data_IF_740259225828
#
_entry.id   IF_740259225828
#
_cell.length_a   1.000
_cell.length_b   1.000
_cell.length_c   1.000
_cell.angle_alpha   90.00
_cell.angle_beta   90.00
_cell.angle_gamma   90.00
#
_symmetry.space_group_name_H-M   'P 1'
#
loop_
_entity.id
_entity.type
_entity.pdbx_description
1 polymer ?
#
# COMPACT_ATOMS: atom_id res chain seq x y z
N UNK A 1 -19.62 -2.41 -15.08
CA UNK A 1 -18.63 -2.01 -14.88
C UNK A 1 -18.15 -1.46 -13.23
N UNK A 2 -17.79 -2.75 -12.01
CA UNK A 2 -18.05 -2.49 -10.98
C UNK A 2 -16.64 -2.40 -10.51
N UNK A 3 -16.22 -0.90 -10.27
CA UNK A 3 -14.72 -0.60 -9.40
C UNK A 3 -14.50 -1.22 -8.04
N UNK A 4 -14.58 -2.70 -8.30
CA UNK A 4 -13.87 -2.66 -6.92
C UNK A 4 -12.12 -2.40 -7.25
N UNK A 5 -12.06 -1.95 -5.85
CA UNK A 5 -11.17 -0.90 -6.48
C UNK A 5 -9.40 -1.81 -6.27
N UNK A 6 -9.14 -2.24 -7.05
CA UNK A 6 -7.38 -3.15 -7.54
C UNK A 6 -6.75 -2.34 -6.91
N UNK A 7 -6.34 -0.89 -6.28
CA UNK A 7 -5.37 -0.30 -5.83
C UNK A 7 -5.52 0.17 -4.80
N UNK A 8 -4.06 -0.01 -3.82
CA UNK A 8 -3.66 0.04 -2.65
C UNK A 8 -3.10 1.59 -2.73
N UNK A 9 -3.74 2.61 -1.67
CA UNK A 9 -3.24 4.09 -1.20
C UNK A 9 -2.59 3.77 -0.20
N UNK A 10 -1.16 4.33 0.00
CA UNK A 10 -0.75 4.63 1.04
C UNK A 10 0.34 6.22 1.03
N UNK A 11 -1.02 6.89 2.11
CA UNK A 11 -0.34 8.18 2.21
C UNK A 11 0.69 8.18 3.27
N UNK A 12 1.32 8.86 3.22
CA UNK A 12 2.49 10.16 4.20
C UNK A 12 1.71 11.07 5.24
N UNK A 13 0.94 10.57 5.92
CA UNK A 13 0.35 11.01 7.46
C UNK A 13 1.06 12.14 8.17
N UNK A 14 2.74 12.27 7.73
CA UNK A 14 3.62 13.07 8.62
C UNK A 14 4.43 12.01 9.47
N UNK A 15 5.53 12.51 10.15
CA UNK A 15 6.73 12.18 10.49
C UNK A 15 7.98 12.34 9.86
N UNK A 16 8.99 11.46 10.00
CA UNK A 16 9.87 12.09 8.90
C UNK A 16 9.77 11.28 7.51
N UNK A 17 10.76 12.36 6.75
CA UNK A 17 10.88 12.33 5.22
C UNK A 17 11.53 11.18 4.47
N UNK A 18 10.98 10.12 4.16
CA UNK A 18 11.91 8.86 3.63
C UNK A 18 12.18 8.59 2.35
N UNK A 19 13.85 8.66 1.99
CA UNK A 19 14.37 8.18 0.81
C UNK A 19 13.67 7.37 0.52
N UNK A 20 13.41 7.40 -1.42
CA UNK A 20 12.72 6.30 -2.03
C UNK A 20 13.90 5.08 -2.44
N UNK A 21 14.97 5.30 -2.47
CA UNK A 21 15.91 4.42 -2.23
C UNK A 21 16.20 3.76 -0.87
N UNK A 22 15.55 4.33 0.45
CA UNK A 22 16.11 3.34 1.71
C UNK A 22 14.77 2.39 2.07
N UNK A 23 13.85 2.59 0.76
CA UNK A 23 13.12 0.98 1.40
C UNK A 23 12.33 0.59 0.50
N UNK A 24 11.84 -0.33 0.43
CA UNK A 24 10.69 -0.74 -0.29
C UNK A 24 9.35 -1.54 0.40
N UNK A 25 8.31 -1.51 -0.37
CA UNK A 25 6.94 -2.00 -0.09
C UNK A 25 6.45 -3.35 -0.44
N UNK A 26 6.67 -4.70 0.51
CA UNK A 26 6.06 -5.65 0.73
C UNK A 26 4.82 -5.39 0.80
N UNK A 27 3.99 -5.85 -0.31
CA UNK A 27 2.39 -6.76 -0.03
C UNK A 27 1.74 -8.08 0.01
N UNK A 28 1.44 -8.58 1.28
CA UNK A 28 1.33 -9.47 1.31
C UNK A 28 -0.42 -9.63 0.92
N UNK A 29 -1.01 -10.59 -0.18
CA UNK A 29 -2.40 -11.01 -0.27
C UNK A 29 -2.94 -11.93 -0.69
N UNK A 30 -3.03 -12.61 1.05
CA UNK A 30 -3.03 -13.50 1.46
C UNK A 30 -2.00 -13.92 1.82
N UNK A 31 -1.47 -15.26 0.98
CA UNK A 31 -0.21 -15.79 1.32
C UNK A 31 0.92 -15.65 0.07
N UNK A 32 -0.01 -14.85 -0.90
CA UNK A 32 1.23 -14.29 -1.81
C UNK A 32 1.79 -12.93 -1.75
N UNK A 33 3.24 -12.79 -1.48
CA UNK A 33 4.10 -11.35 -1.65
C UNK A 33 4.35 -11.31 -2.54
N UNK A 34 4.43 -9.27 -2.98
CA UNK A 34 4.80 -9.28 -3.59
C UNK A 34 5.59 -8.19 -3.36
N UNK A 35 6.96 -7.67 -4.09
CA UNK A 35 7.74 -6.18 -3.36
C UNK A 35 7.35 -5.32 -4.44
N UNK A 36 7.03 -4.13 -3.98
CA UNK A 36 6.91 -3.05 -5.35
C UNK A 36 8.27 -2.11 -4.60
N UNK A 37 9.46 -2.02 -5.37
CA UNK A 37 10.54 -1.79 -5.31
C UNK A 37 10.82 -0.08 -5.48
N UNK A 38 12.06 0.09 -4.84
CA UNK A 38 12.47 1.85 -4.57
C UNK A 38 12.16 2.55 -5.78
N UNK A 39 12.57 1.78 -6.90
CA UNK A 39 12.67 2.69 -8.30
C UNK A 39 11.22 2.42 -8.78
N UNK A 40 9.99 1.51 -8.59
CA UNK A 40 8.41 1.70 -8.92
C UNK A 40 8.56 2.77 -7.73
N UNK A 41 8.76 2.97 -6.63
CA UNK A 41 8.39 3.81 -5.82
C UNK A 41 8.48 5.35 -6.16
N UNK A 42 10.24 5.40 -6.81
CA UNK A 42 10.56 6.54 -7.49
C UNK A 42 9.78 7.51 -8.75
N UNK A 43 9.61 6.23 -9.45
CA UNK A 43 8.68 6.49 -10.39
C UNK A 43 7.21 7.05 -10.00
N UNK A 44 6.57 6.37 -8.92
CA UNK A 44 5.35 6.68 -8.62
C UNK A 44 5.14 7.81 -8.10
N UNK A 45 6.18 8.37 -7.70
CA UNK A 45 6.19 9.91 -7.10
C UNK A 45 6.75 10.88 -7.84
N UNK A 46 6.42 10.09 -9.04
CA UNK A 46 6.93 11.26 -10.20
C UNK A 46 8.17 12.11 -10.21
N UNK A 47 9.37 10.75 -10.23
CA UNK A 47 10.29 11.26 -9.88
C UNK A 47 11.17 11.28 -8.66
N UNK A 48 10.15 11.54 -7.58
CA UNK A 48 11.03 12.09 -6.54
C UNK A 48 11.74 11.55 -5.94
N UNK A 49 12.63 11.67 -5.36
CA UNK A 49 13.36 10.87 -4.35
C UNK A 49 12.73 10.79 -2.74
N UNK A 50 12.06 10.91 -2.54
CA UNK A 50 11.45 11.45 -1.01
C UNK A 50 10.16 11.04 -1.13
N UNK A 51 9.80 10.69 0.34
CA UNK A 51 8.52 10.63 0.30
C UNK A 51 7.99 11.51 1.36
N UNK A 52 7.32 12.34 1.16
CA UNK A 52 7.09 13.96 1.85
C UNK A 52 5.65 13.36 2.66
N UNK A 53 5.17 14.17 3.26
CA UNK A 53 3.64 14.79 4.05
C UNK A 53 2.78 14.67 3.05
N UNK A 54 1.88 13.60 2.71
CA UNK A 54 0.71 14.55 1.65
C UNK A 54 1.12 13.64 0.66
N UNK A 55 2.10 13.34 0.44
CA UNK A 55 2.49 12.09 -0.83
C UNK A 55 1.49 11.17 -0.91
N UNK A 56 1.27 10.81 -2.09
CA UNK A 56 0.29 9.02 -2.22
C UNK A 56 0.78 8.36 -3.02
N UNK A 57 1.08 7.17 -2.33
CA UNK A 57 1.78 5.96 -3.62
C UNK A 57 0.46 5.41 -3.73
N UNK A 58 0.32 4.99 -4.72
CA UNK A 58 -1.11 4.65 -5.39
C UNK A 58 -0.44 2.92 -6.55
N UNK A 59 -0.65 1.64 -6.16
CA UNK A 59 -0.05 0.27 -6.29
C UNK A 59 -1.40 -0.09 -7.04
N UNK A 60 -1.37 0.09 -7.81
CA UNK A 60 -2.78 -0.81 -9.05
C UNK A 60 -2.10 -2.57 -9.20
N UNK A 61 -3.08 -3.46 -8.10
CA UNK A 61 -2.16 -4.67 -7.94
C UNK A 61 -2.30 -5.34 -9.66
N UNK A 62 -3.27 -5.22 -10.11
CA UNK A 62 -3.51 -6.00 -11.30
C UNK A 62 -2.41 -5.87 -12.37
N UNK A 63 -2.08 -4.45 -12.58
CA UNK A 63 -0.84 -3.48 -13.20
C UNK A 63 0.18 -3.94 -12.83
N UNK A 64 0.86 -4.10 -11.67
CA UNK A 64 2.18 -4.22 -11.23
C UNK A 64 2.59 -6.07 -11.46
N UNK A 65 1.43 -6.35 -10.68
CA UNK A 65 1.54 -8.28 -10.50
C UNK A 65 0.45 -9.53 -10.98
N UNK A 66 -0.68 -8.79 -11.49
CA UNK A 66 -1.85 -9.44 -12.38
C UNK A 66 -2.97 -9.84 -11.26
N UNK A 67 -2.40 -9.46 -10.02
CA UNK A 67 -3.52 -9.85 -8.96
C UNK A 67 -4.54 -8.62 -8.81
N UNK A 68 -5.90 -9.45 -8.99
CA UNK A 68 -7.35 -9.13 -8.57
C UNK A 68 -7.13 -9.25 -7.31
N UNK A 69 -8.05 -7.91 -6.85
CA UNK A 69 -8.15 -7.89 -5.18
C UNK A 69 -9.90 -8.25 -5.04
N UNK A 70 -10.12 -8.86 -3.89
CA UNK A 70 -11.11 -10.07 -3.65
C UNK A 70 -11.72 -9.48 -2.58
N UNK A 71 -13.05 -9.11 -2.40
CA UNK A 71 -13.53 -8.92 -0.80
C UNK A 71 -13.66 -10.32 -0.63
N UNK A 72 -13.01 -9.91 0.64
CA UNK A 72 -12.11 -11.53 1.85
C UNK A 72 -10.94 -11.24 1.70
N UNK A 73 -10.08 -11.04 0.95
CA UNK A 73 -8.86 -11.06 0.80
C UNK A 73 -8.18 -10.31 2.08
N UNK A 74 -7.52 -10.87 2.73
CA UNK A 74 -6.23 -10.64 3.64
C UNK A 74 -4.97 -9.61 3.08
N UNK A 75 -5.35 -8.35 3.38
CA UNK A 75 -3.99 -7.55 2.55
C UNK A 75 -3.02 -7.34 3.64
N UNK A 76 -1.85 -7.16 3.84
CA UNK A 76 -0.82 -6.38 4.56
C UNK A 76 0.24 -6.19 3.85
N UNK A 77 0.68 -5.10 4.17
CA UNK A 77 1.36 -4.25 4.09
C UNK A 77 2.34 -3.70 4.29
N UNK A 78 3.61 -3.82 3.92
CA UNK A 78 4.80 -4.03 4.87
C UNK A 78 6.03 -2.52 4.71
N UNK A 79 6.70 -1.74 4.69
CA UNK A 79 7.34 -0.55 5.01
C UNK A 79 8.48 -1.22 5.43
N UNK A 80 9.63 -1.75 4.07
CA UNK A 80 10.69 -2.42 4.77
C UNK A 80 12.00 -1.33 4.42
N UNK A 81 12.76 -1.38 5.05
CA UNK A 81 14.75 -0.83 5.11
C UNK A 81 15.09 -1.55 4.48
N UNK A 82 15.52 -1.54 3.45
CA UNK A 82 16.34 -1.92 2.57
C UNK A 82 17.46 -1.95 2.96
N UNK A 83 18.23 -1.23 3.78
CA UNK A 83 19.71 -1.79 4.19
C UNK A 83 19.65 -2.53 5.43
N UNK A 84 18.90 -2.48 6.47
CA UNK A 84 18.48 -3.32 7.35
C UNK A 84 17.83 -4.25 7.47
N UNK A 85 17.00 -4.40 6.62
CA UNK A 85 15.51 -5.70 6.41
C UNK A 85 14.63 -5.33 7.42
N UNK A 86 14.48 -4.73 8.41
CA UNK A 86 13.90 -4.59 9.39
C UNK A 86 12.24 -3.89 8.37
N UNK A 87 11.50 -3.77 9.51
CA UNK A 87 9.97 -3.18 9.15
C UNK A 87 9.52 -2.09 9.60
N UNK A 88 10.28 -1.05 8.91
CA UNK A 88 9.42 0.19 9.35
C UNK A 88 8.13 0.31 10.28
N UNK A 89 7.45 -0.22 8.82
CA UNK A 89 5.21 -0.04 9.51
C UNK A 89 5.18 -0.99 8.75
N UNK A 90 3.89 -1.64 9.39
CA UNK A 90 2.55 -2.02 8.71
C UNK A 90 1.25 -2.22 9.12
N UNK A 91 0.66 -2.47 7.73
CA UNK A 91 -0.99 -2.16 7.85
C UNK A 91 -1.48 -3.17 7.54
N UNK A 92 -2.42 -3.65 8.45
CA UNK A 92 -3.31 -4.85 7.93
C UNK A 92 -4.87 -4.25 6.99
N UNK A 93 -5.33 -4.88 6.29
CA UNK A 93 -6.47 -4.31 5.37
C UNK A 93 -7.33 -5.89 5.51
N UNK A 94 -8.20 -6.29 6.06
CA UNK A 94 -9.02 -7.03 6.20
C UNK A 94 -10.43 -6.35 5.51
N UNK A 95 -11.29 -6.96 4.57
CA UNK A 95 -12.31 -6.76 3.62
C UNK A 95 -13.52 -6.72 5.12
N UNK A 96 -13.51 -7.07 5.54
CA UNK A 96 -14.59 -7.36 6.90
C UNK A 96 -14.64 -5.86 7.58
N UNK A 97 -14.60 -4.59 6.85
CA UNK A 97 -14.89 -3.39 7.34
C UNK A 97 -15.82 -2.28 5.98
N UNK A 98 -16.86 -3.25 5.80
CA UNK A 98 -17.83 -3.19 4.49
C UNK A 98 -19.59 -3.26 5.46
N UNK A 99 -20.08 -3.92 6.75
CA UNK A 99 -21.36 -4.11 7.04
C UNK A 99 -21.17 -3.31 8.22
N UNK A 100 -20.95 -2.01 8.71
CA UNK A 100 -20.89 -1.77 9.61
C UNK A 100 -20.70 0.13 9.40
N UNK A 101 -22.30 0.64 8.60
CA UNK A 101 -22.63 2.00 9.13
C UNK A 101 -24.10 2.28 8.06
N UNK A 102 -25.45 1.00 8.49
CA UNK A 102 -26.34 1.39 8.44
C UNK A 102 -26.42 2.15 9.76
N UNK A 103 -26.70 3.82 8.97
CA UNK A 103 -26.92 4.83 10.38
C UNK A 103 -28.67 5.01 10.21
N UNK A 104 -29.29 3.75 11.19
CA UNK A 104 -30.72 4.49 11.55
C UNK A 104 -30.55 5.34 12.57
N UNK A 105 -30.48 7.39 12.08
CA UNK A 105 -30.96 8.03 12.98
C UNK A 105 -32.46 7.56 13.40
N UNK A 106 -32.69 8.11 15.02
CA UNK A 106 -33.74 8.10 15.46
C UNK A 106 -35.07 8.99 14.89
#
# INVERSE_FOLDING_TARGET
MNAQNETIYLENSGGEFIDTESFEIAVNINENRSTYSSSQIYANLGNRSVWELGDIIEINTFGEWGIDIKEGDEINVYLIDIPSKEIIQNLKISSEYLEASNWTAP
#
